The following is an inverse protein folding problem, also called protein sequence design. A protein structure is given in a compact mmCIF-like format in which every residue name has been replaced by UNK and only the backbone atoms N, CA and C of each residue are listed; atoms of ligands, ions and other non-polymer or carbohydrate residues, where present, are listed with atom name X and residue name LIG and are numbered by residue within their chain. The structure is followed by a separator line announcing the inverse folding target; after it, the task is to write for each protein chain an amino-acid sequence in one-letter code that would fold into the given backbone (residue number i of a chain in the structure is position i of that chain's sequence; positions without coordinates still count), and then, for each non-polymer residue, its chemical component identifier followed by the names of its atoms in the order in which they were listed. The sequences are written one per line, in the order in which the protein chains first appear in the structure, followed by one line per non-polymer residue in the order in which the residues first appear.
data_IF_152496773429
#
_entry.id   IF_152496773429
#
_cell.length_a   1.000
_cell.length_b   1.000
_cell.length_c   1.000
_cell.angle_alpha   90.00
_cell.angle_beta   90.00
_cell.angle_gamma   90.00
#
_symmetry.space_group_name_H-M   'P 1'
#
loop_
_entity.id
_entity.type
_entity.pdbx_description
1 polymer ?
#
# COMPACT_ATOMS: atom_id res chain seq x y z
N UNK A 1 -28.11 -19.40 -34.72
CA UNK A 1 -27.90 -19.47 -33.58
C UNK A 1 -27.68 -18.27 -32.80
N UNK A 2 -28.66 -18.00 -32.12
CA UNK A 2 -29.05 -16.31 -31.41
C UNK A 2 -28.22 -16.79 -30.12
N UNK A 3 -27.43 -15.44 -30.27
CA UNK A 3 -26.25 -15.24 -28.92
C UNK A 3 -27.34 -14.69 -28.10
N UNK A 4 -27.62 -15.40 -26.46
CA UNK A 4 -27.78 -14.91 -25.79
C UNK A 4 -26.88 -13.94 -25.03
N UNK A 5 -27.46 -12.55 -25.08
CA UNK A 5 -26.96 -11.51 -24.14
C UNK A 5 -27.33 -11.92 -23.05
N UNK A 6 -26.84 -12.24 -22.19
CA UNK A 6 -27.67 -12.20 -20.55
C UNK A 6 -26.98 -11.08 -20.04
N UNK A 7 -28.28 -9.64 -19.86
CA UNK A 7 -27.92 -9.05 -18.72
C UNK A 7 -27.73 -9.29 -17.61
N UNK A 8 -26.72 -8.58 -16.64
CA UNK A 8 -26.41 -9.05 -15.70
C UNK A 8 -27.43 -8.20 -14.42
N UNK A 9 -28.46 -9.04 -14.02
CA UNK A 9 -29.45 -9.12 -13.37
C UNK A 9 -28.85 -8.03 -12.12
N UNK A 10 -29.15 -6.85 -12.07
CA UNK A 10 -28.94 -5.81 -10.96
C UNK A 10 -29.86 -5.99 -9.98
N UNK A 11 -29.59 -7.78 -9.21
CA UNK A 11 -30.73 -8.08 -8.25
C UNK A 11 -29.51 -8.21 -7.03
N UNK A 12 -29.85 -7.54 -5.50
CA UNK A 12 -28.61 -7.19 -4.36
C UNK A 12 -28.40 -8.74 -3.61
N UNK A 13 -27.64 -9.53 -4.11
CA UNK A 13 -27.35 -10.40 -3.63
C UNK A 13 -25.93 -9.95 -2.74
N UNK A 14 -26.14 -9.60 -1.44
CA UNK A 14 -25.03 -9.26 -0.99
C UNK A 14 -23.50 -9.65 -0.95
N UNK A 15 -22.86 -8.62 -1.22
CA UNK A 15 -21.70 -8.97 -1.92
C UNK A 15 -20.78 -9.80 -0.26
N UNK A 16 -21.27 -9.42 0.66
CA UNK A 16 -21.05 -10.44 1.94
C UNK A 16 -21.12 -12.19 1.56
N UNK A 17 -22.12 -12.43 1.24
CA UNK A 17 -22.30 -14.09 1.12
C UNK A 17 -21.10 -14.85 0.22
N UNK A 18 -20.04 -14.02 -0.38
CA UNK A 18 -18.41 -14.32 -1.04
C UNK A 18 -17.77 -13.96 -0.39
N UNK A 19 -17.77 -13.27 0.53
CA UNK A 19 -16.81 -12.46 0.90
C UNK A 19 -16.23 -13.20 2.38
N UNK A 20 -14.95 -14.10 2.41
CA UNK A 20 -14.55 -15.04 3.41
C UNK A 20 -14.34 -15.27 5.00
N UNK A 21 -13.92 -13.70 4.70
CA UNK A 21 -13.73 -12.64 5.97
C UNK A 21 -14.72 -12.45 6.91
N UNK A 22 -15.98 -12.00 6.22
CA UNK A 22 -17.01 -11.53 6.82
C UNK A 22 -18.06 -12.55 6.69
N UNK A 23 -18.33 -14.01 6.36
CA UNK A 23 -18.95 -15.11 6.07
C UNK A 23 -18.42 -16.01 5.82
N UNK A 24 -18.89 -16.95 7.30
CA UNK A 24 -18.15 -18.22 7.73
C UNK A 24 -18.88 -19.30 6.44
N UNK A 25 -19.76 -19.05 6.15
CA UNK A 25 -20.30 -20.17 4.75
C UNK A 25 -19.29 -19.99 3.41
N UNK A 26 -18.99 -18.63 3.28
CA UNK A 26 -17.83 -18.45 2.60
C UNK A 26 -16.45 -18.62 2.37
N UNK A 27 -15.96 -18.81 3.87
CA UNK A 27 -14.52 -19.40 3.72
C UNK A 27 -14.14 -20.68 3.27
N UNK A 28 -14.96 -21.29 2.98
CA UNK A 28 -14.55 -22.69 2.42
C UNK A 28 -14.41 -22.98 0.94
N UNK A 29 -15.97 -21.76 0.44
CA UNK A 29 -15.74 -21.89 -1.09
C UNK A 29 -15.05 -20.89 -2.14
N UNK A 30 -14.95 -19.53 -1.61
CA UNK A 30 -14.17 -18.22 -2.05
C UNK A 30 -12.94 -18.12 -1.40
N UNK A 31 -11.99 -17.92 -2.00
CA UNK A 31 -10.52 -16.84 -2.03
C UNK A 31 -10.89 -15.84 -1.85
N UNK A 32 -9.71 -14.86 -0.75
CA UNK A 32 -9.06 -13.42 -1.14
C UNK A 32 -7.39 -13.33 -1.49
N UNK A 33 -7.51 -12.45 -2.20
CA UNK A 33 -5.88 -12.03 -2.10
C UNK A 33 -5.52 -10.53 -1.59
N UNK A 34 -4.58 -10.44 -0.85
CA UNK A 34 -4.09 -9.16 -0.01
C UNK A 34 -3.19 -8.96 -1.41
N UNK A 35 -3.18 -7.20 -1.71
CA UNK A 35 -2.37 -6.59 -2.13
C UNK A 35 -1.11 -5.78 -1.45
N UNK A 36 -0.22 -6.14 -1.16
CA UNK A 36 0.88 -5.59 -0.38
C UNK A 36 1.53 -4.11 -0.91
N UNK A 37 1.05 -3.15 -1.06
CA UNK A 37 1.22 -2.07 -1.91
C UNK A 37 1.11 -0.38 -0.60
N UNK A 38 0.74 -0.67 0.48
CA UNK A 38 1.20 0.43 1.47
C UNK A 38 2.13 0.12 2.67
N UNK A 39 3.56 0.18 2.09
CA UNK A 39 4.61 -0.17 2.98
C UNK A 39 4.67 1.10 4.32
N UNK A 40 3.97 1.80 3.98
CA UNK A 40 4.38 2.95 5.67
C UNK A 40 3.05 2.82 6.24
N UNK A 41 3.39 3.28 7.69
CA UNK A 41 2.49 3.34 8.39
C UNK A 41 2.75 4.78 9.78
N UNK A 42 2.11 5.31 9.89
CA UNK A 42 1.22 6.10 10.63
C UNK A 42 1.51 5.92 12.07
N UNK A 43 1.60 4.82 12.51
CA UNK A 43 1.53 4.57 13.97
C UNK A 43 2.48 3.76 14.47
N UNK A 44 2.83 3.60 15.61
CA UNK A 44 4.03 2.15 15.93
C UNK A 44 3.57 1.65 16.96
N UNK A 45 2.98 0.29 17.26
CA UNK A 45 2.51 -0.30 18.32
C UNK A 45 3.60 -0.98 18.86
N UNK A 46 3.40 -1.14 20.07
CA UNK A 46 4.47 -1.97 21.04
C UNK A 46 4.76 -2.96 20.71
N UNK A 47 3.83 -4.23 20.08
CA UNK A 47 3.82 -5.63 19.59
C UNK A 47 4.17 -5.12 18.05
N UNK A 48 4.63 -4.44 17.83
CA UNK A 48 4.82 -4.16 15.61
C UNK A 48 6.21 -4.02 15.90
N UNK A 49 6.97 -4.41 15.00
CA UNK A 49 8.59 -4.46 14.21
C UNK A 49 7.96 -4.03 12.49
N UNK A 50 8.50 -3.05 12.15
CA UNK A 50 8.69 -2.49 10.78
C UNK A 50 9.20 -3.50 9.59
N UNK A 51 10.57 -4.34 10.39
CA UNK A 51 10.73 -5.02 9.71
C UNK A 51 9.88 -5.97 8.98
N UNK A 52 8.90 -6.20 9.11
CA UNK A 52 7.60 -6.99 9.38
C UNK A 52 6.42 -6.37 8.36
N UNK A 53 5.39 -7.16 7.82
CA UNK A 53 4.10 -6.47 7.60
C UNK A 53 3.41 -6.68 9.40
N UNK A 54 2.39 -5.26 8.67
CA UNK A 54 1.74 -5.61 9.88
C UNK A 54 0.65 -5.94 10.81
N UNK A 55 1.18 -6.17 11.88
CA UNK A 55 0.82 -7.26 12.35
C UNK A 55 -0.92 -7.56 13.04
N UNK A 56 -1.70 -6.13 12.74
CA UNK A 56 -2.51 -6.15 13.19
C UNK A 56 -3.90 -7.19 11.86
N UNK A 57 -2.97 -6.93 10.38
CA UNK A 57 -3.53 -8.07 9.56
C UNK A 57 -3.07 -9.38 9.01
N UNK A 58 -1.71 -9.19 9.22
CA UNK A 58 -0.94 -10.39 8.92
C UNK A 58 -0.40 -11.39 10.16
N UNK A 59 -0.19 -12.18 9.61
CA UNK A 59 1.20 -13.40 10.67
C UNK A 59 2.29 -12.36 11.24
N UNK A 60 2.72 -12.56 12.45
CA UNK A 60 4.06 -12.06 12.42
C UNK A 60 5.38 -12.32 11.94
N UNK A 61 6.05 -11.70 12.06
CA UNK A 61 7.50 -12.04 11.39
C UNK A 61 7.37 -12.09 9.70
N UNK A 62 6.73 -11.63 8.90
CA UNK A 62 6.28 -11.95 7.38
C UNK A 62 7.10 -10.35 6.26
N UNK A 63 7.35 -10.79 5.64
CA UNK A 63 7.95 -9.61 4.60
C UNK A 63 6.85 -9.72 3.22
N UNK A 64 6.17 -8.57 3.10
CA UNK A 64 5.99 -8.86 1.47
C UNK A 64 6.47 -8.17 0.47
N UNK A 65 6.58 -8.98 -0.72
CA UNK A 65 6.86 -8.37 -1.85
C UNK A 65 6.43 -7.10 -2.22
N UNK A 66 6.79 -5.85 -2.61
CA UNK A 66 5.66 -4.43 -2.42
C UNK A 66 5.57 -4.78 -4.18
N UNK A 67 4.17 -4.17 -4.25
CA UNK A 67 3.54 -4.46 -5.92
C UNK A 67 3.38 -2.43 -5.91
N UNK A 68 3.82 -1.79 -7.43
CA UNK A 68 3.11 -0.80 -7.51
C UNK A 68 1.54 -1.02 -8.04
N UNK A 69 0.75 -0.01 -8.07
CA UNK A 69 -0.86 -0.14 -8.49
C UNK A 69 -0.84 -0.79 -9.38
N UNK A 70 0.19 -0.32 -10.65
CA UNK A 70 -0.62 -1.57 -11.86
C UNK A 70 0.07 -2.63 -11.91
N UNK A 71 1.18 -2.74 -10.88
CA UNK A 71 1.53 -4.03 -10.59
C UNK A 71 0.65 -5.39 -10.44
N UNK A 72 -0.01 -4.42 -9.12
CA UNK A 72 -1.39 -5.30 -8.30
C UNK A 72 -2.58 -5.64 -9.28
N UNK A 73 -2.91 -4.44 -10.13
CA UNK A 73 -3.74 -4.86 -11.12
C UNK A 73 -3.28 -5.97 -12.07
N UNK A 74 -2.34 -6.07 -12.65
CA UNK A 74 -1.83 -7.19 -13.76
C UNK A 74 -2.16 -8.70 -12.71
N UNK A 75 -1.36 -8.13 -11.52
CA UNK A 75 -1.52 -9.54 -10.65
C UNK A 75 -2.70 -10.49 -10.14
N UNK A 76 -3.66 -9.74 -10.15
CA UNK A 76 -5.20 -9.86 -9.92
C UNK A 76 -5.72 -10.67 -10.97
N UNK A 77 -5.69 -9.67 -11.87
CA UNK A 77 -6.22 -10.46 -13.48
C UNK A 77 -5.56 -11.58 -13.90
N UNK A 78 -4.44 -11.74 -13.68
CA UNK A 78 -3.68 -13.37 -13.64
C UNK A 78 -3.79 -13.89 -12.93
N UNK A 79 -4.48 -13.82 -11.37
CA UNK A 79 -5.08 -14.61 -10.16
C UNK A 79 -6.34 -15.44 -11.00
N UNK A 80 -7.05 -14.00 -11.05
CA UNK A 80 -8.71 -14.36 -10.96
C UNK A 80 -9.02 -15.01 -12.92
N UNK A 81 -7.97 -15.04 -13.75
CA UNK A 81 -8.11 -15.68 -15.00
C UNK A 81 -7.32 -17.49 -14.71
N UNK A 82 -6.39 -17.67 -13.21
CA UNK A 82 -6.34 -19.00 -13.16
C UNK A 82 -7.29 -19.07 -12.17
N UNK A 83 -7.61 -18.82 -11.21
CA UNK A 83 -8.39 -19.07 -9.84
C UNK A 83 -10.21 -18.63 -10.21
N UNK A 84 -11.20 -19.79 -10.39
CA UNK A 84 -12.55 -18.92 -10.45
C UNK A 84 -12.86 -18.28 -9.06
N UNK A 85 -12.19 -19.36 -8.53
CA UNK A 85 -13.05 -18.80 -6.94
C UNK A 85 -12.01 -17.67 -5.78
N UNK A 86 -11.64 -16.95 -6.74
CA UNK A 86 -10.76 -15.37 -6.01
C UNK A 86 -12.37 -14.32 -6.14
N UNK A 87 -12.15 -14.00 -5.20
CA UNK A 87 -13.79 -13.03 -4.92
C UNK A 87 -13.26 -11.55 -4.57
N UNK A 88 -12.59 -11.59 -3.35
CA UNK A 88 -12.12 -10.57 -2.67
C UNK A 88 -10.62 -10.36 -2.77
N UNK A 89 -10.38 -8.79 -3.15
CA UNK A 89 -9.19 -8.63 -3.18
C UNK A 89 -9.22 -6.70 -1.80
N UNK A 90 -8.30 -7.17 -1.03
CA UNK A 90 -8.01 -6.35 0.03
C UNK A 90 -6.68 -5.69 0.44
N UNK A 91 -6.79 -4.84 0.57
CA UNK A 91 -5.60 -4.17 0.79
C UNK A 91 -5.26 -4.11 2.20
N UNK A 92 -4.34 -4.59 2.68
CA UNK A 92 -3.98 -4.80 3.93
C UNK A 92 -2.71 -4.66 4.94
N UNK A 93 -1.75 -4.51 4.22
CA UNK A 93 -0.04 -3.71 4.67
C UNK A 93 1.01 -3.75 3.54
N UNK A 94 1.81 -3.76 3.28
CA UNK A 94 2.25 -4.44 4.96
C UNK A 94 2.33 -3.03 6.55
N UNK A 95 2.00 -2.16 5.86
CA UNK A 95 1.77 -1.01 7.03
C UNK A 95 0.42 -0.36 7.10
N UNK A 96 -0.04 0.63 7.15
CA UNK A 96 -1.54 1.15 6.87
C UNK A 96 -1.65 1.93 5.80
N UNK A 97 -3.15 1.34 5.59
CA UNK A 97 -3.42 1.70 4.08
C UNK A 97 -3.74 2.91 4.14
N UNK A 98 -4.08 4.15 4.77
CA UNK A 98 -4.50 5.59 5.32
C UNK A 98 -2.87 6.62 5.39
N UNK A 99 -1.64 6.05 5.95
CA UNK A 99 -0.54 6.08 5.60
C UNK A 99 0.10 6.25 4.39
N UNK A 100 -0.70 6.17 3.25
CA UNK A 100 -0.73 5.63 1.86
C UNK A 100 -1.62 5.85 1.29
N UNK A 101 -2.43 7.39 1.33
CA UNK A 101 -4.25 7.02 0.56
C UNK A 101 -3.54 7.31 -0.74
N UNK A 102 -3.25 8.12 -1.64
CA UNK A 102 -2.80 8.16 -2.93
C UNK A 102 -2.63 6.97 -3.92
N UNK A 103 -1.68 5.76 -3.02
CA UNK A 103 -1.44 4.40 -3.77
C UNK A 103 -2.87 3.61 -3.66
N UNK A 104 -3.78 3.86 -2.53
CA UNK A 104 -4.64 2.95 -2.08
C UNK A 104 -6.37 4.03 -3.03
N UNK A 105 -6.55 4.91 -3.46
CA UNK A 105 -7.21 5.18 -3.71
C UNK A 105 -6.93 5.08 -5.46
N UNK A 106 -5.55 5.39 -5.96
CA UNK A 106 -5.06 4.92 -7.15
C UNK A 106 -5.49 3.04 -8.12
N UNK A 107 -4.93 2.13 -6.62
CA UNK A 107 -5.62 0.67 -6.95
C UNK A 107 -6.74 0.47 -6.65
N UNK A 108 -7.52 1.09 -5.81
CA UNK A 108 -8.86 0.92 -5.71
C UNK A 108 -9.56 1.41 -7.35
N UNK A 109 -9.33 2.91 -7.25
CA UNK A 109 -9.73 2.99 -8.76
C UNK A 109 -9.71 1.93 -10.01
N UNK A 110 -8.54 1.79 -10.10
CA UNK A 110 -8.37 0.76 -11.46
C UNK A 110 -8.93 -0.30 -11.31
N UNK A 111 -8.82 -0.83 -9.58
CA UNK A 111 -9.62 -2.32 -9.68
C UNK A 111 -10.88 -2.10 -10.38
N UNK A 112 -11.80 -0.65 -9.63
CA UNK A 112 -12.83 -0.70 -10.33
C UNK A 112 -13.44 -0.52 -12.01
N UNK A 113 -11.99 -0.41 -12.71
CA UNK A 113 -12.11 -0.33 -13.91
C UNK A 113 -11.95 -1.18 -14.84
N UNK A 114 -10.59 -2.23 -14.14
CA UNK A 114 -10.14 -3.09 -14.80
C UNK A 114 -10.60 -4.58 -14.55
N UNK A 115 -10.40 -4.95 -12.70
CA UNK A 115 -11.08 -5.92 -12.32
C UNK A 115 -12.63 -5.78 -11.53
N UNK A 116 -13.39 -5.74 -12.18
CA UNK A 116 -14.89 -4.66 -10.86
C UNK A 116 -15.67 -6.29 -10.87
N UNK A 117 -15.37 -7.45 -11.13
CA UNK A 117 -16.04 -8.34 -10.96
C UNK A 117 -14.97 -8.94 -9.36
N UNK A 118 -14.08 -8.49 -8.91
CA UNK A 118 -13.39 -8.37 -7.11
C UNK A 118 -13.84 -7.86 -6.55
N UNK A 119 -14.78 -8.11 -4.96
CA UNK A 119 -15.09 -7.21 -4.26
C UNK A 119 -14.25 -6.57 -3.30
N UNK A 120 -14.36 -5.24 -3.15
CA UNK A 120 -12.75 -4.28 -3.05
C UNK A 120 -13.04 -4.47 -1.11
N UNK A 121 -11.93 -5.05 -0.04
CA UNK A 121 -11.96 -4.56 0.95
C UNK A 121 -10.30 -4.03 1.65
N UNK A 122 -10.42 -3.08 2.91
CA UNK A 122 -9.51 -2.58 3.16
C UNK A 122 -9.48 -2.94 4.42
N UNK A 123 -8.21 -2.91 5.38
CA UNK A 123 -8.05 -2.55 6.87
C UNK A 123 -7.09 -1.01 6.74
N UNK A 124 -7.47 -0.95 8.04
CA UNK A 124 -6.67 0.19 8.71
C UNK A 124 -6.80 -0.05 10.24
N UNK A 125 -5.83 1.03 10.80
CA UNK A 125 -5.55 1.69 12.40
C UNK A 125 -6.43 2.24 12.33
N UNK A 126 -7.61 3.25 11.36
CA UNK A 126 -8.44 4.32 11.89
C UNK A 126 -7.92 5.57 11.88
N UNK A 127 -6.79 5.83 12.09
CA UNK A 127 -6.20 6.89 12.14
C UNK A 127 -6.69 8.06 11.32
N UNK A 128 -6.18 7.84 9.79
CA UNK A 128 -6.32 8.99 9.08
C UNK A 128 -7.00 8.53 7.36
N UNK A 129 -8.37 7.27 8.20
CA UNK A 129 -9.50 7.02 7.02
C UNK A 129 -9.98 8.00 6.71
N UNK A 130 -10.82 8.83 8.10
CA UNK A 130 -11.93 9.37 7.83
C UNK A 130 -12.31 9.97 6.76
N UNK A 131 -11.27 11.28 6.01
CA UNK A 131 -11.47 12.01 5.02
C UNK A 131 -11.69 11.32 3.62
N UNK A 132 -11.43 10.11 3.40
CA UNK A 132 -11.78 9.52 2.10
C UNK A 132 -12.75 8.20 2.56
N UNK A 133 -13.69 8.49 3.13
CA UNK A 133 -14.93 7.53 3.29
C UNK A 133 -15.68 7.68 2.33
N UNK A 134 -15.93 8.77 1.72
CA UNK A 134 -16.79 9.32 0.26
C UNK A 134 -16.23 8.80 -1.17
N UNK A 135 -14.64 8.88 -0.74
CA UNK A 135 -14.32 8.20 -1.93
C UNK A 135 -14.06 6.45 -2.23
N UNK A 136 -13.94 6.34 -0.69
CA UNK A 136 -14.28 4.86 -0.96
C UNK A 136 -15.18 4.15 -1.22
N UNK A 137 -16.45 4.41 -0.81
CA UNK A 137 -17.78 4.58 -1.03
C UNK A 137 -18.16 4.67 -2.86
N UNK A 138 -17.75 5.79 -3.44
CA UNK A 138 -17.52 6.00 -4.87
C UNK A 138 -17.00 5.03 -5.32
N UNK A 139 -15.81 4.42 -5.17
CA UNK A 139 -15.19 3.54 -5.30
C UNK A 139 -15.65 2.01 -5.33
N UNK A 140 -16.95 1.86 -4.26
CA UNK A 140 -17.73 0.48 -4.54
C UNK A 140 -16.60 -0.30 -2.99
N UNK A 141 -16.08 0.46 -2.53
CA UNK A 141 -15.78 -0.44 -0.97
C UNK A 141 -16.58 -0.46 -0.48
N UNK A 142 -17.01 -1.91 0.17
CA UNK A 142 -18.11 -1.60 1.01
C UNK A 142 -17.35 -2.74 2.65
N UNK A 143 -16.21 -3.35 2.24
CA UNK A 143 -15.72 -3.79 3.60
C UNK A 143 -14.19 -3.20 4.19
N UNK A 144 -14.74 -2.61 5.36
CA UNK A 144 -13.61 -1.91 5.98
C UNK A 144 -13.35 -3.00 7.36
N UNK A 145 -11.93 -2.70 7.63
CA UNK A 145 -11.60 -3.45 8.72
C UNK A 145 -10.80 -2.42 9.63
N UNK A 146 -10.72 -2.29 10.84
CA UNK A 146 -10.21 -1.24 11.94
C UNK A 146 -9.90 -1.79 12.98
N UNK A 147 -8.86 -1.36 13.13
CA UNK A 147 -8.20 -2.19 14.29
C UNK A 147 -8.39 -0.98 15.70
N UNK A 148 -9.14 -1.93 15.83
CA UNK A 148 -9.35 -0.73 17.92
C UNK A 148 -8.83 -1.58 18.90
N UNK A 149 -8.06 -1.39 19.35
CA UNK A 149 -6.91 -2.11 20.72
C UNK A 149 -7.89 -1.42 22.37
N UNK A 150 -8.63 -0.24 22.34
CA UNK A 150 -8.59 -0.07 23.56
C UNK A 150 -9.71 1.58 23.47
N UNK A 151 -10.31 1.45 24.64
CA UNK A 151 -11.39 2.96 24.12
C UNK A 151 -10.77 3.91 25.64
N UNK A 152 -10.65 3.33 26.51
CA UNK A 152 -9.57 4.06 27.36
C UNK A 152 -8.61 4.86 26.86
N UNK A 153 -7.75 6.25 26.80
CA UNK A 153 -6.13 6.36 26.27
C UNK A 153 -5.29 6.23 27.18
N UNK A 154 -5.42 5.84 28.56
CA UNK A 154 -4.67 5.62 29.22
C UNK A 154 -4.16 3.61 29.33
N UNK A 155 -4.80 3.65 28.23
CA UNK A 155 -4.98 1.77 27.94
C UNK A 155 -4.30 2.00 26.60
N UNK A 156 -4.75 2.77 25.87
CA UNK A 156 -4.24 3.21 24.54
C UNK A 156 -2.38 3.62 24.64
N UNK A 157 -2.31 4.41 25.71
CA UNK A 157 -1.27 5.16 25.86
C UNK A 157 -0.38 4.13 26.23
N UNK A 158 -0.48 2.18 26.58
CA UNK A 158 0.41 1.92 27.15
C UNK A 158 0.56 0.68 25.46
N UNK A 159 -0.35 1.03 24.49
CA UNK A 159 -0.35 -0.20 23.51
C UNK A 159 0.42 1.25 22.56
N UNK A 160 0.76 1.87 22.37
CA UNK A 160 0.87 2.92 21.06
C UNK A 160 2.30 3.52 21.78
N UNK A 161 3.66 3.60 21.02
CA UNK A 161 4.65 4.02 21.75
C UNK A 161 4.88 5.90 20.76
N UNK A 162 4.12 5.56 19.67
CA UNK A 162 3.97 7.13 19.42
C UNK A 162 2.44 6.92 18.14
N UNK A 163 2.23 8.32 17.96
CA UNK A 163 1.00 8.63 16.50
C UNK A 163 1.52 9.66 15.83
N UNK A 164 1.63 9.76 14.44
CA UNK A 164 2.07 11.18 13.66
C UNK A 164 0.60 11.24 12.92
N UNK A 165 0.52 12.38 13.22
CA UNK A 165 -0.98 12.97 12.71
C UNK A 165 -0.66 13.82 12.43
N UNK A 166 -1.69 14.89 11.17
CA UNK A 166 -1.13 16.38 10.71
C UNK A 166 0.33 16.78 10.47
N UNK A 167 1.49 15.84 10.19
CA UNK A 167 2.83 16.11 10.48
C UNK A 167 3.22 16.79 11.78
N UNK A 168 2.82 16.48 12.76
CA UNK A 168 3.15 16.37 14.22
C UNK A 168 3.18 14.77 14.44
N UNK A 169 4.52 14.39 15.46
CA UNK A 169 4.34 12.96 16.28
C UNK A 169 3.88 13.42 17.86
N UNK A 170 2.75 12.59 18.11
CA UNK A 170 2.49 12.73 19.28
C UNK A 170 3.27 11.01 20.20
N UNK A 171 3.20 11.79 21.48
CA UNK A 171 3.57 10.19 22.57
C UNK A 171 2.70 9.93 23.70
N UNK A 172 2.69 9.31 24.30
CA UNK A 172 1.66 8.96 25.51
C UNK A 172 0.27 9.09 25.18
N UNK A 173 -0.03 9.79 25.98
CA UNK A 173 -1.77 9.71 26.46
C UNK A 173 -2.30 10.94 25.26
N UNK A 174 -1.38 11.91 24.93
CA UNK A 174 -1.62 12.56 23.64
C UNK A 174 -1.71 12.33 22.44
N UNK A 175 -0.71 10.84 22.52
CA UNK A 175 -0.83 9.97 21.00
C UNK A 175 -2.18 9.24 21.39
N UNK A 176 -2.68 8.74 22.38
CA UNK A 176 -3.61 8.07 22.60
C UNK A 176 -5.28 8.56 22.43
N UNK A 177 -5.27 10.20 23.03
CA UNK A 177 -6.07 10.68 22.49
C UNK A 177 -6.23 11.10 20.96
N UNK A 178 -5.35 11.41 20.29
CA UNK A 178 -5.33 11.65 19.01
C UNK A 178 -5.91 10.10 18.03
N UNK A 179 -5.68 9.05 18.03
CA UNK A 179 -6.12 8.02 17.72
C UNK A 179 -7.13 7.54 17.96
N UNK A 180 -8.06 7.88 19.61
CA UNK A 180 -8.94 7.43 19.47
C UNK A 180 -9.66 7.95 19.11
N UNK A 181 -10.05 9.52 19.40
CA UNK A 181 -10.41 10.66 18.29
C UNK A 181 -11.52 10.59 17.38
N UNK A 182 -9.83 10.10 16.40
CA UNK A 182 -10.15 9.41 15.29
C UNK A 182 -10.49 8.45 14.65
N UNK A 183 -10.34 7.23 15.33
CA UNK A 183 -10.59 6.08 15.62
C UNK A 183 -12.37 5.80 15.17
N UNK A 184 -12.54 6.60 16.31
CA UNK A 184 -14.25 6.91 16.73
C UNK A 184 -15.28 7.81 15.90
N UNK A 185 -14.60 8.50 15.49
CA UNK A 185 -14.99 9.38 14.17
C UNK A 185 -15.24 8.90 12.98
N UNK A 186 -13.98 7.68 12.91
CA UNK A 186 -14.06 7.02 11.47
C UNK A 186 -15.20 5.91 11.13
N UNK A 187 -15.20 5.11 12.74
CA UNK A 187 -15.97 3.99 13.10
C UNK A 187 -17.48 4.66 12.70
N UNK A 188 -18.10 5.99 13.29
CA UNK A 188 -19.17 6.49 13.74
C UNK A 188 -19.71 6.64 12.11
N UNK A 189 -18.78 7.33 10.86
CA UNK A 189 -18.98 7.64 10.01
C UNK A 189 -18.79 6.59 8.71
N UNK A 190 -18.41 5.67 8.89
CA UNK A 190 -18.39 3.92 8.63
C UNK A 190 -20.22 3.66 8.68
N UNK A 191 -20.24 3.97 10.10
CA UNK A 191 -21.75 3.17 10.53
C UNK A 191 -22.95 3.62 9.58
N UNK A 192 -22.81 4.95 9.62
CA UNK A 192 -23.59 5.85 9.40
C UNK A 192 -23.84 5.82 7.75
N UNK A 193 -23.06 5.48 7.07
CA UNK A 193 -23.10 5.32 5.99
C UNK A 193 -22.92 3.70 5.40
N UNK A 194 -23.71 2.78 6.21
CA UNK A 194 -23.89 1.73 6.21
C UNK A 194 -22.76 0.27 5.10
N UNK A 195 -21.23 0.78 5.71
CA UNK A 195 -20.19 -0.05 5.86
C UNK A 195 -20.80 -1.67 6.48
N UNK A 196 -19.86 -2.34 5.61
CA UNK A 196 -19.47 -3.57 6.40
C UNK A 196 -18.63 -3.50 7.58
N UNK A 197 -18.72 -3.18 8.50
CA UNK A 197 -17.07 -2.96 9.37
C UNK A 197 -17.16 -4.01 10.32
N UNK A 198 -15.29 -4.55 10.28
CA UNK A 198 -15.17 -5.49 11.43
C UNK A 198 -14.22 -4.83 12.00
N UNK A 199 -14.13 -4.71 13.55
CA UNK A 199 -13.35 -4.48 14.21
C UNK A 199 -12.25 -5.61 15.20
N UNK A 200 -11.15 -5.28 14.49
CA UNK A 200 -10.03 -6.08 14.87
C UNK A 200 -9.52 -5.47 16.08
N UNK A 201 -9.29 -6.40 17.10
CA UNK A 201 -8.70 -6.08 18.94
C UNK A 201 -7.62 -7.39 19.08
N UNK A 202 -6.51 -6.73 18.87
CA UNK A 202 -5.31 -7.31 19.70
C UNK A 202 -5.03 -7.87 21.28
N UNK A 203 -5.70 -8.97 21.27
CA UNK A 203 -5.70 -9.36 23.02
C UNK A 203 -4.55 -9.38 23.85
N UNK A 204 -4.39 -8.30 24.69
CA UNK A 204 -2.79 -8.25 25.32
C UNK A 204 -3.01 -8.10 26.85
N UNK A 205 -3.27 -9.58 27.42
CA UNK A 205 -3.48 -9.98 28.58
C UNK A 205 -3.12 -8.74 29.71
N UNK A 206 -3.80 -8.20 30.93
CA UNK A 206 -3.20 -7.79 31.86
C UNK A 206 -3.21 -6.03 31.46
N UNK A 207 -3.28 -5.81 30.36
CA UNK A 207 -3.48 -4.55 29.46
C UNK A 207 -4.38 -4.14 28.71
N UNK A 208 -5.21 -4.71 27.90
CA UNK A 208 -6.76 -4.19 27.30
C UNK A 208 -7.66 -5.68 27.17
N UNK A 209 -7.41 -6.57 28.00
CA UNK A 209 -8.16 -7.44 28.37
C UNK A 209 -9.57 -7.14 29.32
N UNK A 210 -9.62 -6.55 30.08
CA UNK A 210 -10.24 -5.77 30.66
C UNK A 210 -11.65 -4.77 29.80
N UNK A 211 -10.89 -4.31 28.74
CA UNK A 211 -11.78 -3.55 28.15
C UNK A 211 -12.35 -4.14 26.87
N UNK A 212 -12.23 -5.25 26.83
CA UNK A 212 -12.95 -5.80 25.35
C UNK A 212 -14.60 -5.95 25.18
N UNK A 213 -15.22 -5.64 26.32
CA UNK A 213 -16.57 -5.59 26.19
C UNK A 213 -17.25 -3.96 26.30
N UNK A 214 -16.55 -3.21 26.58
CA UNK A 214 -16.14 -1.97 26.36
C UNK A 214 -16.11 -1.44 24.80
N UNK A 215 -15.02 -2.01 24.32
CA UNK A 215 -14.65 -2.06 22.36
C UNK A 215 -16.15 -2.62 22.01
N UNK A 216 -16.65 -3.82 22.74
CA UNK A 216 -17.54 -4.47 21.82
C UNK A 216 -19.20 -3.44 21.65
N UNK A 217 -19.22 -2.81 23.09
CA UNK A 217 -20.62 -2.02 23.26
C UNK A 217 -20.54 -0.85 22.10
N UNK A 218 -19.22 0.13 22.04
CA UNK A 218 -18.67 1.16 21.33
C UNK A 218 -18.99 0.95 19.86
N UNK A 219 -18.44 -0.51 19.10
CA UNK A 219 -17.94 -0.68 18.14
C UNK A 219 -19.95 -1.22 17.72
N UNK A 220 -20.55 -1.85 18.44
CA UNK A 220 -21.60 -2.10 18.03
C UNK A 220 -22.73 -1.22 18.32
N UNK A 221 -22.97 -0.08 19.37
CA UNK A 221 -23.53 1.53 19.18
C UNK A 221 -23.02 2.43 17.52
N UNK A 222 -21.96 1.84 17.05
CA UNK A 222 -21.73 2.75 15.88
C UNK A 222 -21.99 1.90 14.37
N UNK A 223 -22.16 0.77 14.84
CA UNK A 223 -22.75 -0.11 13.21
C UNK A 223 -21.67 -0.97 13.49
N UNK A 224 -21.15 -1.77 13.51
CA UNK A 224 -20.27 -2.55 13.64
C UNK A 224 -20.83 -4.12 13.22
N UNK A 225 -20.40 -4.89 12.57
CA UNK A 225 -20.69 -5.99 12.35
C UNK A 225 -20.23 -7.15 12.91
N UNK A 226 -19.04 -7.02 12.85
CA UNK A 226 -18.41 -8.06 14.07
C UNK A 226 -17.55 -7.71 14.37
N UNK A 227 -16.72 -8.68 15.29
CA UNK A 227 -15.28 -8.02 16.04
C UNK A 227 -14.18 -9.40 16.32
N UNK A 228 -13.29 -9.43 15.73
CA UNK A 228 -12.62 -10.10 15.81
C UNK A 228 -11.19 -10.18 16.54
N UNK A 229 -11.05 -11.01 17.72
CA UNK A 229 -10.07 -10.89 18.93
C UNK A 229 -8.74 -11.81 18.44
N UNK A 230 -7.70 -10.95 18.35
CA UNK A 230 -6.56 -11.43 17.89
C UNK A 230 -5.60 -11.23 18.74
N UNK A 231 -5.29 -13.07 19.58
CA UNK A 231 -3.90 -12.74 20.54
C UNK A 231 -3.09 -12.06 20.18
N UNK A 232 -2.24 -11.55 20.94
CA UNK A 232 -1.09 -10.62 21.23
C UNK A 232 0.10 -11.91 20.53
N UNK A 233 0.84 -11.68 19.86
CA UNK A 233 2.23 -12.33 19.29
C UNK A 233 3.46 -11.84 19.81
N UNK A 234 4.32 -12.03 20.95
CA UNK A 234 5.54 -11.70 21.07
C UNK A 234 5.90 -11.37 20.02
N UNK A 235 6.77 -10.36 19.51
CA UNK A 235 7.91 -10.07 18.45
C UNK A 235 9.40 -9.58 19.05
N UNK A 236 10.34 -10.32 18.62
CA UNK A 236 11.76 -9.67 19.07
C UNK A 236 12.19 -8.24 19.02
N UNK A 237 12.35 -7.53 19.79
CA UNK A 237 13.00 -6.18 19.19
C UNK A 237 11.61 -5.14 19.52
N UNK A 238 10.99 -5.83 19.92
CA UNK A 238 10.02 -4.60 19.91
C UNK A 238 9.27 -4.58 21.56
N UNK A 239 8.96 -3.41 22.31
CA UNK A 239 8.45 -3.23 23.57
C UNK A 239 7.67 -4.54 24.56
N UNK A 240 6.94 -5.46 23.47
CA UNK A 240 6.10 -6.16 24.12
C UNK A 240 6.62 -7.72 23.68
N UNK A 241 7.84 -8.05 23.50
CA UNK A 241 8.60 -9.28 23.51
C UNK A 241 8.62 -10.14 24.02
N UNK A 242 8.19 -9.96 25.21
CA UNK A 242 8.26 -10.53 26.43
C UNK A 242 6.54 -10.79 27.12
N UNK A 243 5.79 -10.39 26.26
CA UNK A 243 4.49 -10.08 26.83
C UNK A 243 3.89 -11.73 26.69
N UNK A 244 2.77 -12.33 27.30
CA UNK A 244 2.10 -13.74 27.53
C UNK A 244 1.39 -13.53 26.24
N UNK A 245 1.27 -15.01 25.70
CA UNK A 245 -0.19 -14.76 24.81
C UNK A 245 -1.64 -15.06 25.64
N UNK A 246 -2.52 -14.83 25.38
CA UNK A 246 -3.57 -15.48 26.37
C UNK A 246 -3.86 -16.67 25.76
N UNK A 247 -4.63 -17.47 26.82
CA UNK A 247 -4.77 -19.30 26.70
C UNK A 247 -5.74 -18.87 25.81
N UNK A 248 -6.04 -20.46 25.09
CA UNK A 248 -7.59 -20.57 24.59
C UNK A 248 -8.81 -20.43 24.78
N UNK A 249 -8.87 -20.45 26.39
CA UNK A 249 -9.69 -20.94 27.54
C UNK A 249 -9.83 -18.69 27.43
N UNK A 250 -8.99 -18.09 27.85
CA UNK A 250 -9.40 -17.12 27.83
C UNK A 250 -9.79 -16.28 26.63
N UNK A 251 -9.06 -16.79 25.73
CA UNK A 251 -9.75 -15.61 24.69
C UNK A 251 -11.18 -16.61 23.95
N UNK A 252 -11.58 -17.61 24.81
CA UNK A 252 -12.92 -18.03 24.51
C UNK A 252 -13.69 -17.05 25.31
N UNK A 253 -14.03 -17.08 26.97
CA UNK A 253 -14.55 -16.47 27.63
C UNK A 253 -14.54 -14.67 26.99
N UNK A 254 -13.62 -14.27 26.27
CA UNK A 254 -13.77 -13.10 25.90
C UNK A 254 -14.44 -12.95 24.79
N UNK A 255 -14.73 -13.64 23.73
CA UNK A 255 -15.47 -13.96 23.03
C UNK A 255 -16.75 -14.21 23.41
N UNK A 256 -17.56 -14.92 24.43
CA UNK A 256 -18.64 -14.81 24.87
C UNK A 256 -18.95 -13.15 25.95
N UNK A 257 -17.93 -12.45 25.88
CA UNK A 257 -18.24 -11.43 26.35
C UNK A 257 -18.97 -10.19 24.95
N UNK A 258 -17.56 -10.63 23.77
CA UNK A 258 -18.26 -9.86 22.47
C UNK A 258 -19.94 -10.10 22.18
N UNK A 259 -19.88 -11.86 22.36
CA UNK A 259 -20.81 -12.16 21.93
C UNK A 259 -22.75 -11.41 22.52
N UNK A 260 -22.45 -10.43 23.56
CA UNK A 260 -23.11 -10.00 24.26
C UNK A 260 -23.41 -8.77 22.86
N UNK A 261 -22.57 -8.46 22.60
CA UNK A 261 -23.30 -7.09 21.79
C UNK A 261 -22.73 -6.95 20.46
N UNK A 262 -21.83 -7.63 19.84
CA UNK A 262 -21.60 -7.68 18.40
C UNK A 262 -21.01 -9.21 18.48
N UNK A 263 -21.58 -10.03 17.05
CA UNK A 263 -20.66 -11.33 16.45
C UNK A 263 -19.71 -11.60 16.61
N UNK A 264 -19.02 -12.71 17.19
CA UNK A 264 -17.28 -12.86 17.65
C UNK A 264 -16.90 -13.02 15.76
N UNK A 265 -15.87 -13.00 15.21
CA UNK A 265 -15.32 -13.90 14.55
C UNK A 265 -14.83 -15.14 14.92
N UNK A 266 -14.77 -16.38 14.52
CA UNK A 266 -14.35 -17.12 14.93
C UNK A 266 -13.46 -18.37 13.81
N UNK A 267 -13.67 -17.88 13.04
CA UNK A 267 -12.60 -18.81 11.50
C UNK A 267 -11.53 -17.65 11.37
N UNK A 268 -11.17 -17.15 12.01
CA UNK A 268 -10.11 -16.06 11.26
C UNK A 268 -8.73 -16.90 11.53
N UNK A 269 -7.50 -16.82 10.05
CA UNK A 269 -6.58 -17.64 10.06
C UNK A 269 -5.45 -16.59 10.09
N UNK A 270 -5.57 -15.42 10.78
CA UNK A 270 -4.46 -14.41 10.93
C UNK A 270 -3.67 -14.38 9.11
N UNK A 271 -4.57 -13.86 8.30
CA UNK A 271 -3.63 -14.25 6.66
C UNK A 271 -2.49 -13.40 6.76
N UNK A 272 -2.10 -13.49 5.83
CA UNK A 272 -0.70 -12.38 5.30
C UNK A 272 -0.79 -11.62 4.65
N UNK A 273 -0.28 -10.02 4.56
CA UNK A 273 -1.09 -9.02 3.58
C UNK A 273 -0.32 -9.56 2.37
N UNK A 274 0.26 -10.42 1.77
CA UNK A 274 0.43 -11.11 0.84
C UNK A 274 -0.30 -12.35 0.52
N UNK A 275 -0.85 -13.07 1.21
CA UNK A 275 -1.79 -14.28 0.80
C UNK A 275 -2.81 -13.98 -0.13
N UNK A 276 -2.86 -15.19 -1.03
CA UNK A 276 -3.87 -15.42 -2.16
C UNK A 276 -4.35 -16.82 -1.68
N UNK A 277 -5.97 -16.96 -1.88
CA UNK A 277 -6.51 -18.26 -1.95
C UNK A 277 -7.26 -18.52 -0.90
N UNK A 278 -7.69 -19.49 -0.41
CA UNK A 278 -8.99 -19.83 0.53
C UNK A 278 -8.17 -19.59 2.19
N UNK A 279 -8.65 -19.12 3.08
CA UNK A 279 -9.05 -18.77 4.44
C UNK A 279 -8.15 -20.24 4.92
N UNK A 280 -6.83 -19.78 5.09
CA UNK A 280 -6.07 -20.92 6.13
C UNK A 280 -5.35 -22.22 4.81
N UNK A 281 -5.69 -22.09 3.56
CA UNK A 281 -5.54 -22.83 2.77
C UNK A 281 -5.15 -22.04 1.38
N UNK A 282 -3.81 -21.30 1.55
CA UNK A 282 -3.06 -19.98 0.93
C UNK A 282 -2.57 -20.71 -0.66
N UNK A 283 -2.21 -19.84 -1.64
CA UNK A 283 -2.31 -20.63 -2.73
C UNK A 283 -0.20 -21.62 -2.87
N UNK A 284 -0.01 -22.04 -3.61
CA UNK A 284 1.34 -22.51 -3.26
C UNK A 284 2.21 -21.49 -4.14
N UNK A 285 1.65 -20.93 -5.66
CA UNK A 285 2.45 -20.52 -5.98
C UNK A 285 1.88 -18.83 -5.81
N UNK A 286 1.74 -18.32 -5.50
CA UNK A 286 1.30 -16.90 -4.61
C UNK A 286 2.70 -16.42 -4.68
N UNK A 287 3.67 -16.22 -3.78
CA UNK A 287 4.42 -16.21 -4.05
C UNK A 287 6.06 -15.77 -4.94
N UNK A 288 5.75 -17.20 -5.80
CA UNK A 288 6.35 -16.79 -7.15
C UNK A 288 5.87 -15.83 -7.94
N UNK A 289 4.39 -16.07 -8.60
CA UNK A 289 3.57 -15.05 -8.86
C UNK A 289 3.49 -12.93 -8.44
N UNK A 290 3.89 -13.58 -7.02
CA UNK A 290 3.88 -11.91 -6.46
C UNK A 290 5.37 -11.54 -7.04
N UNK A 291 6.71 -12.20 -7.05
CA UNK A 291 7.92 -11.90 -7.13
C UNK A 291 7.93 -11.59 -8.81
N UNK A 292 7.36 -12.28 -9.49
CA UNK A 292 6.97 -12.10 -11.14
C UNK A 292 6.61 -10.65 -11.29
N UNK A 293 5.67 -10.46 -10.58
CA UNK A 293 4.32 -8.87 -10.98
C UNK A 293 5.31 -7.90 -10.16
N UNK A 294 6.09 -7.79 -9.18
CA UNK A 294 6.82 -6.79 -8.62
C UNK A 294 8.16 -6.70 -9.81
N UNK A 295 8.49 -7.62 -10.05
CA UNK A 295 9.37 -7.31 -11.56
C UNK A 295 8.72 -6.72 -13.07
N UNK A 296 7.60 -7.29 -12.70
CA UNK A 296 7.00 -6.55 -14.30
C UNK A 296 6.77 -5.24 -14.58
N UNK A 297 7.62 -4.56 -15.55
CA UNK A 297 7.27 -3.59 -15.99
C UNK A 297 5.96 -3.22 -16.35
N UNK A 298 4.94 -1.98 -15.88
CA UNK A 298 3.76 -1.74 -15.91
C UNK A 298 3.33 -0.33 -16.31
N UNK A 299 1.99 -0.28 -16.61
CA UNK A 299 1.54 1.08 -16.86
C UNK A 299 2.47 1.81 -18.02
N UNK A 300 2.81 3.43 -17.74
CA UNK A 300 3.30 3.89 -18.69
C UNK A 300 4.48 3.47 -19.31
N UNK A 301 5.26 2.75 -18.23
CA UNK A 301 6.78 2.15 -17.93
C UNK A 301 6.88 1.17 -18.83
N UNK A 302 5.38 0.46 -19.53
CA UNK A 302 5.29 -0.87 -20.34
C UNK A 302 5.10 -0.12 -22.10
N UNK A 303 4.50 0.84 -22.36
CA UNK A 303 3.48 1.01 -23.50
C UNK A 303 4.55 2.32 -23.34
N UNK A 304 4.92 2.98 -23.24
CA UNK A 304 5.66 4.20 -23.82
C UNK A 304 7.09 3.81 -24.22
N UNK A 305 7.58 4.12 -25.79
CA UNK A 305 8.71 3.84 -26.40
C UNK A 305 9.68 4.96 -26.42
N UNK A 306 9.25 6.00 -25.56
CA UNK A 306 10.33 6.79 -25.35
C UNK A 306 10.96 6.83 -24.10
N UNK A 307 12.40 7.79 -24.01
CA UNK A 307 13.15 7.92 -22.74
C UNK A 307 13.96 9.11 -22.79
N UNK A 308 13.53 10.29 -21.82
CA UNK A 308 14.26 11.35 -21.27
C UNK A 308 15.53 10.73 -20.75
N UNK A 309 17.10 11.46 -21.16
CA UNK A 309 18.42 11.27 -20.91
C UNK A 309 19.08 13.09 -20.66
N UNK A 310 19.29 13.36 -19.59
CA UNK A 310 19.99 14.36 -18.90
C UNK A 310 21.54 13.94 -19.47
N UNK A 311 21.90 14.98 -20.80
CA UNK A 311 22.90 14.74 -21.19
C UNK A 311 23.28 16.39 -21.86
N UNK A 312 24.75 16.78 -21.55
CA UNK A 312 25.27 17.67 -22.58
C UNK A 312 25.54 18.09 -24.07
N UNK A 313 25.59 16.36 -24.45
CA UNK A 313 26.12 16.60 -25.66
C UNK A 313 25.04 15.43 -27.12
N UNK A 314 23.76 14.44 -25.84
CA UNK A 314 23.66 13.82 -26.53
C UNK A 314 24.09 12.22 -27.23
N UNK A 315 25.06 12.00 -26.23
CA UNK A 315 25.92 10.71 -26.34
C UNK A 315 26.15 10.05 -25.22
N UNK A 316 26.73 10.96 -23.96
CA UNK A 316 26.53 10.15 -22.78
C UNK A 316 25.73 10.47 -21.79
N UNK A 317 24.91 9.74 -21.02
CA UNK A 317 24.35 10.27 -19.19
C UNK A 317 25.63 10.81 -18.66
N UNK A 318 25.69 12.43 -18.61
CA UNK A 318 26.53 13.09 -17.64
C UNK A 318 26.29 14.04 -16.56
N UNK A 319 24.90 14.58 -16.39
CA UNK A 319 23.54 15.82 -16.28
C UNK A 319 23.37 14.98 -15.20
N UNK A 320 23.24 16.16 -13.91
CA UNK A 320 22.23 15.46 -12.86
C UNK A 320 21.14 16.30 -13.50
N UNK A 321 19.87 15.76 -13.18
CA UNK A 321 18.70 16.19 -13.03
C UNK A 321 18.86 17.58 -12.75
N UNK A 322 18.76 18.24 -11.68
CA UNK A 322 18.95 19.43 -11.52
C UNK A 322 19.67 20.51 -12.28
N UNK A 323 20.68 20.18 -12.77
CA UNK A 323 21.26 20.83 -14.14
C UNK A 323 21.05 21.27 -15.07
N UNK A 324 20.28 20.33 -15.86
CA UNK A 324 20.32 19.61 -17.21
C UNK A 324 19.48 20.73 -17.62
N UNK A 325 19.59 21.93 -18.55
CA UNK A 325 19.02 22.49 -19.16
C UNK A 325 17.95 22.15 -20.30
N UNK A 326 18.08 20.82 -20.89
CA UNK A 326 17.61 20.13 -21.44
C UNK A 326 17.07 18.81 -21.50
N UNK A 327 16.91 17.45 -22.27
CA UNK A 327 16.76 16.19 -22.28
C UNK A 327 16.67 15.98 -23.68
N UNK A 328 17.54 15.18 -24.25
CA UNK A 328 17.24 13.94 -25.21
C UNK A 328 15.96 12.84 -24.93
N UNK A 329 15.27 12.96 -26.03
CA UNK A 329 14.25 12.07 -26.15
C UNK A 329 14.49 11.07 -27.09
N UNK A 330 14.82 9.79 -26.72
CA UNK A 330 14.90 8.73 -27.66
C UNK A 330 13.49 7.60 -27.90
N UNK A 331 13.74 7.21 -28.72
CA UNK A 331 12.51 6.19 -28.67
C UNK A 331 13.28 4.49 -29.56
N UNK A 332 12.49 3.44 -29.19
CA UNK A 332 12.74 1.99 -29.49
C UNK A 332 12.08 2.00 -30.94
N UNK A 333 13.00 1.83 -31.63
CA UNK A 333 12.48 1.17 -33.32
C UNK A 333 11.99 -0.43 -32.94
N UNK A 334 11.40 -1.26 -34.06
CA UNK A 334 10.94 -1.97 -34.55
C UNK A 334 12.13 -3.20 -34.25
N UNK A 335 13.13 -2.69 -34.50
CA UNK A 335 14.16 -4.16 -34.98
C UNK A 335 15.91 -3.26 -33.78
N UNK A 336 15.15 -2.82 -32.70
CA UNK A 336 15.09 -2.92 -31.42
C UNK A 336 16.59 -1.56 -31.29
N UNK A 337 16.89 -0.84 -32.63
CA UNK A 337 18.26 0.18 -32.70
C UNK A 337 17.08 1.56 -31.29
N UNK A 338 17.60 2.68 -31.32
CA UNK A 338 17.84 3.61 -30.98
C UNK A 338 17.50 4.97 -31.36
N UNK A 339 16.50 5.88 -31.82
CA UNK A 339 16.54 6.94 -32.05
C UNK A 339 16.59 7.95 -31.52
N UNK A 340 17.45 8.93 -31.77
CA UNK A 340 16.88 10.63 -30.68
C UNK A 340 15.94 11.35 -31.70
N UNK A 341 14.59 11.47 -30.75
CA UNK A 341 13.46 11.85 -31.76
C UNK A 341 13.61 13.09 -31.79
N UNK A 342 13.78 14.37 -30.79
CA UNK A 342 13.88 15.59 -30.33
C UNK A 342 14.68 15.94 -28.85
N UNK A 343 14.51 16.98 -28.62
CA UNK A 343 15.20 17.97 -27.42
C UNK A 343 14.37 18.64 -27.19
N UNK A 344 14.02 18.51 -25.32
CA UNK A 344 12.76 18.97 -24.21
C UNK A 344 13.35 20.22 -23.95
N UNK A 345 12.94 21.15 -23.63
CA UNK A 345 13.91 22.05 -22.68
C UNK A 345 13.00 21.79 -21.35
N UNK A 346 14.53 21.90 -19.92
CA UNK A 346 13.98 22.15 -18.44
C UNK A 346 12.79 23.39 -18.10
N UNK A 347 12.13 22.99 -17.26
CA UNK A 347 11.91 24.43 -16.45
C UNK A 347 12.64 25.08 -15.87
N UNK A 348 12.72 26.30 -15.79
CA UNK A 348 13.52 27.42 -14.98
C UNK A 348 13.63 26.63 -13.66
N UNK A 349 15.03 27.18 -13.06
CA UNK A 349 15.34 27.04 -11.66
C UNK A 349 14.53 27.54 -10.86
N UNK A 350 14.79 27.14 -9.74
CA UNK A 350 14.19 27.79 -8.37
C UNK A 350 12.72 28.23 -8.26
N UNK A 351 12.09 27.07 -8.25
CA UNK A 351 10.57 26.86 -8.34
C UNK A 351 10.07 25.37 -7.45
N UNK A 352 11.14 25.22 -7.02
CA UNK A 352 10.97 23.43 -5.98
C UNK A 352 9.85 23.23 -6.48
N UNK A 353 9.03 21.97 -5.59
CA UNK A 353 8.29 21.17 -6.28
C UNK A 353 7.82 21.42 -7.53
N UNK A 354 7.37 22.37 -8.25
CA UNK A 354 6.80 22.49 -9.51
C UNK A 354 7.52 22.29 -10.48
N UNK A 355 8.64 22.55 -10.30
CA UNK A 355 9.75 22.46 -11.09
C UNK A 355 9.67 20.82 -11.56
N UNK A 356 9.57 20.06 -10.28
CA UNK A 356 9.46 18.55 -10.89
C UNK A 356 8.12 18.32 -11.50
N UNK A 357 7.52 18.65 -10.98
CA UNK A 357 6.11 18.30 -11.20
C UNK A 357 5.30 18.86 -12.92
N UNK A 358 6.26 20.05 -13.32
CA UNK A 358 6.43 20.15 -14.89
C UNK A 358 7.15 19.22 -15.69
N UNK A 359 8.49 18.68 -15.00
CA UNK A 359 9.32 17.86 -16.10
C UNK A 359 8.35 16.41 -15.87
N UNK A 360 7.48 16.24 -15.08
CA UNK A 360 6.80 14.93 -14.88
C UNK A 360 5.61 15.11 -15.78
N UNK A 361 5.27 16.53 -16.42
CA UNK A 361 4.71 16.87 -17.56
C UNK A 361 4.70 16.58 -18.97
N UNK A 362 6.21 17.25 -18.96
CA UNK A 362 7.13 17.35 -19.97
C UNK A 362 7.34 16.15 -20.71
N UNK A 363 7.39 14.95 -19.22
CA UNK A 363 7.88 13.63 -20.14
C UNK A 363 7.04 12.11 -19.85
N UNK A 364 5.27 13.09 -20.07
CA UNK A 364 4.35 12.30 -20.18
C UNK A 364 4.33 11.15 -21.06
N UNK A 365 4.51 10.71 -22.27
CA UNK A 365 4.92 10.40 -22.88
C UNK A 365 6.44 9.14 -22.80
N UNK A 366 6.74 9.53 -21.88
CA UNK A 366 8.12 8.83 -22.05
C UNK A 366 7.75 7.42 -20.75
N UNK A 367 8.74 6.54 -20.89
CA UNK A 367 8.81 5.81 -19.71
C UNK A 367 10.04 5.59 -18.93
N UNK A 368 10.13 6.75 -19.27
CA UNK A 368 11.91 6.45 -17.97
C UNK A 368 12.95 7.63 -17.96
N UNK A 369 13.98 8.27 -17.49
CA UNK A 369 14.52 8.92 -16.87
C UNK A 369 15.83 8.85 -17.08
N UNK A 370 17.24 8.69 -17.71
CA UNK A 370 18.47 8.45 -17.64
C UNK A 370 18.83 9.35 -17.20
N UNK A 371 19.92 9.71 -15.97
CA UNK A 371 20.46 11.09 -15.57
C UNK A 371 21.64 10.45 -14.45
N UNK A 372 22.97 11.69 -14.66
CA UNK A 372 23.85 10.99 -14.00
C UNK A 372 23.57 11.44 -12.14
N UNK A 373 22.87 11.78 -11.99
CA UNK A 373 22.46 11.89 -10.72
C UNK A 373 20.99 12.61 -10.77
N UNK A 374 20.28 12.52 -9.32
CA UNK A 374 19.07 13.15 -8.95
C UNK A 374 18.12 12.97 -7.46
N UNK A 375 18.71 13.41 -6.66
CA UNK A 375 17.69 13.88 -5.58
C UNK A 375 16.53 13.46 -4.85
N UNK A 376 16.58 13.12 -3.83
CA UNK A 376 15.12 12.18 -3.33
C UNK A 376 14.17 12.52 -3.68
N UNK A 377 13.79 14.19 -3.36
CA UNK A 377 12.83 14.95 -4.08
C UNK A 377 12.27 14.59 -4.99
N UNK A 378 13.09 14.84 -6.30
CA UNK A 378 12.78 14.60 -7.49
C UNK A 378 12.28 13.39 -8.06
N UNK A 379 13.17 12.72 -7.65
CA UNK A 379 12.99 11.05 -7.48
C UNK A 379 11.55 10.45 -6.96
N UNK A 380 10.92 11.12 -6.05
CA UNK A 380 9.82 10.60 -5.29
C UNK A 380 8.52 11.52 -6.11
N UNK A 381 9.14 12.20 -6.90
CA UNK A 381 7.68 13.42 -7.38
C UNK A 381 7.63 12.33 -8.89
N UNK A 382 8.93 12.37 -9.52
CA UNK A 382 8.94 11.74 -10.66
C UNK A 382 8.45 10.58 -11.15
N UNK A 383 8.85 9.29 -10.05
CA UNK A 383 8.58 8.07 -10.49
C UNK A 383 7.44 7.66 -9.63
N UNK A 384 6.81 8.42 -8.40
CA UNK A 384 5.81 8.42 -8.07
C UNK A 384 4.25 8.92 -8.37
N UNK A 385 4.51 10.30 -8.88
CA UNK A 385 3.18 10.74 -9.24
C UNK A 385 3.13 10.45 -10.85
N UNK A 386 4.60 10.47 -11.69
CA UNK A 386 3.93 10.02 -13.26
C UNK A 386 4.95 9.03 -13.46
N UNK A 387 5.18 7.73 -12.76
CA UNK A 387 4.89 6.24 -13.03
C UNK A 387 6.85 6.22 -13.78
N UNK A 388 7.86 7.21 -14.07
CA UNK A 388 9.25 7.26 -14.55
C UNK A 388 9.78 6.27 -14.19
N UNK A 389 10.30 5.44 -14.76
CA UNK A 389 11.91 4.95 -14.38
C UNK A 389 12.99 5.31 -14.13
N UNK A 390 13.49 6.06 -13.12
CA UNK A 390 15.03 6.29 -13.39
C UNK A 390 15.57 5.46 -13.40
N UNK A 391 17.08 5.57 -13.92
CA UNK A 391 18.17 5.03 -13.64
C UNK A 391 18.92 5.89 -13.31
N UNK A 392 19.90 6.28 -12.76
CA UNK A 392 20.99 6.89 -11.94
C UNK A 392 22.17 6.14 -12.89
N UNK A 393 22.57 6.83 -13.69
CA UNK A 393 24.01 6.16 -14.45
C UNK A 393 24.91 7.30 -14.92
N UNK A 394 26.26 6.91 -15.64
CA UNK A 394 27.22 7.51 -16.15
C UNK A 394 28.00 6.72 -17.31
N UNK A 395 27.72 7.24 -18.76
CA UNK A 395 28.26 6.35 -19.39
C UNK A 395 27.47 6.61 -20.66
N UNK A 396 27.83 5.58 -21.74
CA UNK A 396 27.04 5.67 -23.07
C UNK A 396 25.60 5.75 -22.94
N UNK A 397 24.20 6.65 -23.73
CA UNK A 397 23.50 6.64 -23.50
C UNK A 397 22.45 5.18 -24.08
N UNK A 398 23.12 4.76 -24.88
CA UNK A 398 22.89 3.56 -25.51
C UNK A 398 22.69 2.01 -24.61
N UNK A 399 23.99 2.03 -23.36
CA UNK A 399 23.95 1.04 -22.32
C UNK A 399 22.70 1.55 -21.39
N UNK A 400 22.13 2.49 -20.93
CA UNK A 400 21.31 3.19 -20.32
C UNK A 400 19.67 2.52 -20.69
N UNK A 401 19.71 3.13 -21.91
CA UNK A 401 18.62 2.57 -23.22
C UNK A 401 18.20 0.94 -23.21
N UNK A 402 19.59 0.45 -23.52
CA UNK A 402 19.23 -1.32 -23.09
C UNK A 402 18.86 -1.97 -21.56
N UNK A 403 19.54 -1.06 -20.48
CA UNK A 403 19.17 -1.65 -19.46
C UNK A 403 17.63 -0.63 -19.35
N UNK A 404 17.26 0.29 -19.98
CA UNK A 404 15.78 0.59 -19.38
C UNK A 404 14.62 -0.25 -20.81
N UNK A 405 14.84 -0.67 -21.77
CA UNK A 405 14.43 -1.51 -22.79
C UNK A 405 14.36 -3.10 -22.45
N UNK A 406 15.78 -3.50 -22.19
CA UNK A 406 15.94 -4.66 -22.66
C UNK A 406 16.33 -5.38 -20.90
N UNK A 407 16.52 -4.96 -20.11
CA UNK A 407 16.66 -4.97 -18.99
C UNK A 407 18.35 -5.58 -18.65
N UNK A 408 19.30 -5.17 -19.20
CA UNK A 408 20.08 -5.18 -18.85
C UNK A 408 21.06 -4.92 -17.83
N UNK A 409 21.99 -5.35 -17.45
CA UNK A 409 22.71 -4.66 -16.01
C UNK A 409 23.22 -3.47 -16.92
N UNK A 410 23.21 -2.40 -15.82
CA UNK A 410 24.05 -1.35 -16.32
C UNK A 410 25.56 -1.23 -15.81
N UNK A 411 26.64 -1.06 -16.31
CA UNK A 411 27.63 -1.31 -16.02
C UNK A 411 28.68 -0.25 -15.76
N UNK A 412 27.74 0.96 -15.48
CA UNK A 412 27.75 2.14 -14.95
C UNK A 412 29.02 2.57 -13.71
N UNK A 413 30.27 2.93 -13.63
CA UNK A 413 30.60 3.63 -11.91
C UNK A 413 29.78 4.40 -11.64
N UNK A 414 28.98 4.12 -10.43
CA UNK A 414 28.50 4.78 -9.68
C UNK A 414 28.84 5.48 -9.06
N UNK A 415 28.22 6.62 -8.93
CA UNK A 415 29.53 7.90 -8.12
C UNK A 415 29.45 7.89 -6.51
N UNK A 416 28.77 6.37 -5.84
CA UNK A 416 29.04 5.91 -4.70
C UNK A 416 30.14 5.66 -4.45
N UNK A 417 31.41 6.14 -5.09
CA UNK A 417 32.76 5.83 -4.64
C UNK A 417 33.59 7.64 -4.43
N UNK A 418 33.12 8.39 -5.03
CA UNK A 418 33.69 9.58 -5.69
C UNK A 418 33.02 10.88 -4.99
N UNK A 419 31.92 11.77 -4.42
CA UNK A 419 31.72 12.55 -4.01
C UNK A 419 30.38 12.70 -2.72
N UNK A 420 30.46 12.25 -1.81
CA UNK A 420 29.28 12.84 -0.85
C UNK A 420 29.25 14.16 -1.10
N UNK A 421 27.92 14.49 -1.09
CA UNK A 421 27.19 15.61 -1.00
C UNK A 421 28.16 17.12 -0.60
N UNK A 422 28.81 17.72 -1.39
CA UNK A 422 29.69 18.98 -0.96
C UNK A 422 30.98 19.09 -1.76
N UNK A 423 31.39 18.49 -2.21
CA UNK A 423 32.93 18.99 -2.98
C UNK A 423 32.75 19.21 -4.66
N UNK A 424 31.75 19.08 -5.27
CA UNK A 424 31.94 20.39 -6.07
C UNK A 424 30.20 20.51 -6.84
N UNK A 425 29.34 21.03 -6.10
CA UNK A 425 28.68 21.71 -6.34
C UNK A 425 28.53 23.44 -5.64
N UNK A 426 28.49 24.16 -6.89
CA UNK A 426 28.44 25.43 -6.80
C UNK A 426 27.17 26.17 -5.77
N UNK A 427 26.65 25.16 -5.44
CA UNK A 427 25.82 25.78 -4.34
C UNK A 427 25.70 25.67 -2.78
N UNK A 428 25.15 27.13 -2.18
CA UNK A 428 25.32 27.13 -0.99
C UNK A 428 25.13 26.67 0.13
N UNK A 429 24.90 25.14 0.04
CA UNK A 429 24.69 24.79 1.26
C UNK A 429 23.10 24.67 1.63
N UNK A 430 22.45 25.36 1.26
CA UNK A 430 21.03 25.56 2.04
C UNK A 430 19.99 24.64 0.64
N UNK A 431 19.74 23.40 1.03
CA UNK A 431 19.15 22.26 0.56
C UNK A 431 18.12 23.09 -0.69
N UNK A 432 17.90 21.98 -1.84
CA UNK A 432 17.53 22.22 -3.07
C UNK A 432 15.96 22.42 -2.49
N UNK A 433 15.48 23.98 -2.88
CA UNK A 433 14.54 24.93 -2.53
C UNK A 433 13.87 25.05 -4.10
#
# INVERSE_FOLDING_TARGET
MTFKISNPDTSSCSSDAKHPCFDKEAKGKYGRVHLPIAPKCNIQCNYCNRDYDCVNESRPGVTSTLLKPDQAIEYMKALTTKYDNITVAGIAGPGDAFAQPDVVMETLSKMKEEVPQLIPCLSSNGLDILPYIDDLEKLGVKHVTLTINGIDTEVLSKIYSWVRYDKRVYRGEMAATVLHNNQMAALEELGRRKFTVKVNTVVIPGINDGEIEKIAKVAASFGAHTMNLIPIKPVKGTPFENEREPSHDELNALKEIVAKHLKPMTHCARCRADAAGLLGKDLSDTAEMLRYFANLKVGRAAMNKRVAVASNEGMMVNMHLGEAPFFFIFEEEEDGSYNLVEQRTAPSAGTGDERWVRLGEIFSDCRGLLVAGIGPRPSNILAGKFGLEIIEMTGLIEEGLDAMFKGKEVRSLTRKDMQKCGGSCSGRGQGCA
#
